data_IF_105399665381
#
_entry.id   IF_105399665381
#
_cell.length_a   1.000
_cell.length_b   1.000
_cell.length_c   1.000
_cell.angle_alpha   90.00
_cell.angle_beta   90.00
_cell.angle_gamma   90.00
#
_symmetry.space_group_name_H-M   'P 1'
#
loop_
_entity.id
_entity.type
_entity.pdbx_description
1 polymer ?
#
# COMPACT_ATOMS: atom_id res chain seq x y z
N UNK A 1 11.14 -4.49 33.40
CA UNK A 1 10.14 -3.41 32.89
C UNK A 1 9.22 -4.74 32.28
N UNK A 2 7.84 -5.16 32.81
CA UNK A 2 7.16 -5.73 32.19
C UNK A 2 6.30 -4.92 31.13
N UNK A 3 7.27 -4.36 30.14
CA UNK A 3 6.44 -3.27 28.94
C UNK A 3 6.62 -4.02 27.61
N UNK A 4 7.20 -4.91 27.28
CA UNK A 4 7.66 -6.04 26.19
C UNK A 4 5.68 -6.46 25.85
N UNK A 5 5.22 -6.94 26.78
CA UNK A 5 3.75 -7.37 26.01
C UNK A 5 2.85 -6.08 25.72
N UNK A 6 3.17 -5.32 26.06
CA UNK A 6 2.67 -4.14 24.94
C UNK A 6 2.95 -3.75 24.30
N UNK A 7 4.58 -3.98 23.05
CA UNK A 7 4.94 -4.11 21.83
C UNK A 7 4.22 -4.96 21.07
N UNK A 8 3.69 -5.91 21.67
CA UNK A 8 2.51 -6.74 20.51
C UNK A 8 1.23 -5.67 19.83
N UNK A 9 0.59 -5.69 21.39
CA UNK A 9 -0.96 -4.38 20.74
C UNK A 9 0.16 -3.12 19.85
N UNK A 10 0.83 -2.47 20.51
CA UNK A 10 1.60 -1.73 19.32
C UNK A 10 1.71 -1.59 17.85
N UNK A 11 2.51 -2.92 17.83
CA UNK A 11 2.99 -3.59 16.70
C UNK A 11 1.45 -3.88 16.04
N UNK A 12 0.65 -4.41 16.37
CA UNK A 12 -0.71 -4.89 15.84
C UNK A 12 -1.27 -3.68 15.05
N UNK A 13 -1.55 -2.66 16.01
CA UNK A 13 -2.43 -1.56 15.85
C UNK A 13 -1.82 -0.81 14.59
N UNK A 14 -0.53 -0.32 15.08
CA UNK A 14 0.32 0.55 14.23
C UNK A 14 0.41 0.22 13.02
N UNK A 15 0.52 -1.22 12.60
CA UNK A 15 0.97 -2.05 11.06
C UNK A 15 -0.67 -2.16 10.44
N UNK A 16 -1.42 -2.27 11.07
CA UNK A 16 -2.66 -2.01 10.09
C UNK A 16 -3.52 -1.11 9.87
N UNK A 17 -3.26 0.15 10.93
CA UNK A 17 -3.57 1.27 10.80
C UNK A 17 -2.87 2.19 9.61
N UNK A 18 -1.68 2.08 9.94
CA UNK A 18 -1.11 3.04 9.35
C UNK A 18 0.33 2.74 8.41
N UNK A 19 1.22 2.02 9.24
CA UNK A 19 2.52 1.49 8.45
C UNK A 19 2.82 0.53 6.99
N UNK A 20 1.72 -0.63 7.34
CA UNK A 20 2.64 -1.46 6.42
C UNK A 20 1.25 -0.38 4.96
N UNK A 21 0.41 0.34 5.26
CA UNK A 21 -0.25 0.88 4.00
C UNK A 21 0.89 2.20 3.51
N UNK A 22 1.68 2.86 4.66
CA UNK A 22 2.41 3.96 4.01
C UNK A 22 3.55 3.67 3.25
N UNK A 23 4.30 2.23 4.00
CA UNK A 23 5.43 1.81 3.57
C UNK A 23 5.45 1.15 1.89
N UNK A 24 3.85 0.69 1.31
CA UNK A 24 3.25 -0.35 0.25
C UNK A 24 3.23 1.09 -0.68
N UNK A 25 2.33 2.13 0.08
CA UNK A 25 2.26 3.37 -1.26
C UNK A 25 3.43 4.22 -1.27
N UNK A 26 4.49 4.17 -0.37
CA UNK A 26 5.77 4.62 -0.76
C UNK A 26 6.55 4.32 -2.25
N UNK A 27 7.17 2.78 -1.43
CA UNK A 27 7.03 1.52 -2.67
C UNK A 27 6.67 1.29 -3.77
N UNK A 28 5.18 1.62 -3.76
CA UNK A 28 4.74 1.49 -5.22
C UNK A 28 5.10 2.86 -5.47
N UNK A 29 4.78 4.29 -5.25
CA UNK A 29 4.79 5.50 -5.78
C UNK A 29 6.65 5.72 -6.64
N UNK A 30 7.21 5.14 -6.10
CA UNK A 30 8.87 4.85 -6.33
C UNK A 30 8.90 4.16 -7.36
N UNK A 31 8.21 2.73 -7.78
CA UNK A 31 8.78 1.73 -8.74
C UNK A 31 7.61 1.75 -9.82
N UNK A 32 6.21 1.86 -9.32
CA UNK A 32 5.11 1.86 -10.73
C UNK A 32 4.79 3.07 -10.88
N UNK A 33 4.83 3.95 -10.15
CA UNK A 33 4.56 5.74 -10.40
C UNK A 33 5.38 6.38 -11.30
N UNK A 34 6.54 5.70 -11.22
CA UNK A 34 8.27 6.40 -12.09
C UNK A 34 7.78 5.40 -12.97
N UNK A 35 7.58 4.58 -13.23
CA UNK A 35 7.23 3.57 -14.69
C UNK A 35 6.33 3.97 -15.56
N UNK A 36 4.94 4.61 -15.15
CA UNK A 36 4.05 5.22 -15.60
C UNK A 36 4.60 6.68 -15.68
N UNK A 37 4.84 7.24 -15.16
CA UNK A 37 5.39 8.42 -15.73
C UNK A 37 6.84 8.69 -16.75
N UNK A 38 7.87 7.95 -16.70
CA UNK A 38 8.59 7.14 -17.86
C UNK A 38 7.86 6.91 -19.01
N UNK A 39 6.76 5.56 -19.31
CA UNK A 39 6.17 5.18 -20.47
C UNK A 39 5.43 6.50 -20.97
N UNK A 40 4.60 7.71 -19.63
CA UNK A 40 3.94 8.25 -20.71
C UNK A 40 4.70 9.47 -20.97
N UNK A 41 5.78 9.69 -20.62
CA UNK A 41 6.82 10.85 -21.21
C UNK A 41 8.00 10.20 -22.35
N UNK A 42 7.66 9.17 -22.22
CA UNK A 42 8.80 8.72 -23.54
C UNK A 42 7.26 8.73 -24.79
N UNK A 43 5.95 8.31 -24.41
CA UNK A 43 5.19 8.61 -25.27
C UNK A 43 4.57 10.15 -25.85
N UNK A 44 5.23 11.07 -25.03
CA UNK A 44 4.81 12.44 -25.91
C UNK A 44 5.72 12.93 -26.31
N UNK A 45 7.35 12.74 -26.19
CA UNK A 45 8.47 12.53 -26.78
C UNK A 45 8.39 11.94 -28.23
N UNK A 46 7.45 10.91 -28.41
CA UNK A 46 7.17 10.53 -29.88
C UNK A 46 5.98 10.66 -30.08
N UNK A 47 5.19 11.53 -30.02
CA UNK A 47 4.15 12.42 -30.02
C UNK A 47 3.31 11.01 -30.82
N UNK A 48 3.06 10.04 -29.74
CA UNK A 48 1.81 9.03 -29.96
C UNK A 48 0.73 9.86 -29.12
N UNK A 49 1.00 10.63 -28.72
CA UNK A 49 -0.39 11.58 -27.29
C UNK A 49 -0.98 12.09 -28.45
N UNK A 50 -0.55 12.69 -29.17
CA UNK A 50 -0.88 13.72 -30.12
C UNK A 50 -1.62 12.92 -31.66
N UNK A 51 -0.79 11.32 -31.94
CA UNK A 51 -1.74 10.49 -32.97
C UNK A 51 -2.74 10.77 -32.40
N UNK A 52 -2.95 10.07 -31.07
CA UNK A 52 -4.17 9.51 -30.34
C UNK A 52 -5.20 10.57 -30.58
N UNK A 53 -4.80 11.80 -30.31
CA UNK A 53 -5.53 12.74 -30.78
C UNK A 53 -6.36 13.44 -32.05
N UNK A 54 -5.41 13.17 -32.78
CA UNK A 54 -5.89 13.00 -34.28
C UNK A 54 -6.44 12.32 -34.38
N UNK A 55 -6.54 10.64 -34.42
CA UNK A 55 -7.64 9.91 -34.21
C UNK A 55 -8.83 9.84 -33.87
N UNK A 56 -9.14 10.53 -32.84
CA UNK A 56 -10.26 11.14 -32.23
C UNK A 56 -10.53 10.77 -30.85
N UNK A 57 -9.84 10.27 -30.26
CA UNK A 57 -9.44 9.55 -29.10
C UNK A 57 -9.37 10.49 -27.93
N UNK A 58 -9.75 10.09 -26.88
CA UNK A 58 -8.92 10.75 -25.80
C UNK A 58 -8.59 10.09 -24.81
N UNK A 59 -6.98 11.12 -24.88
CA UNK A 59 -5.55 10.53 -24.39
C UNK A 59 -5.77 10.24 -23.00
N UNK A 60 -6.85 10.69 -21.91
CA UNK A 60 -7.36 10.51 -20.59
C UNK A 60 -8.12 9.44 -20.47
N UNK A 61 -9.05 9.64 -21.33
CA UNK A 61 -9.78 7.77 -21.26
C UNK A 61 -9.08 6.50 -21.58
N UNK A 62 -8.05 6.82 -22.47
CA UNK A 62 -7.28 5.68 -22.97
C UNK A 62 -6.40 4.92 -21.88
N UNK A 63 -5.73 6.01 -21.67
CA UNK A 63 -4.01 5.86 -21.23
C UNK A 63 -4.46 6.15 -19.58
N UNK A 64 -5.02 7.20 -19.14
CA UNK A 64 -5.06 7.75 -17.62
C UNK A 64 -6.16 7.02 -16.87
N UNK A 65 -7.10 6.79 -17.73
CA UNK A 65 -8.06 6.14 -16.57
C UNK A 65 -7.48 4.36 -16.22
N UNK A 66 -7.64 3.83 -17.54
CA UNK A 66 -7.26 2.30 -16.94
C UNK A 66 -6.03 2.31 -15.83
N UNK A 67 -4.93 2.83 -15.70
CA UNK A 67 -3.86 2.91 -14.84
C UNK A 67 -3.83 3.52 -13.38
N UNK A 68 -5.32 4.42 -13.39
CA UNK A 68 -5.82 4.79 -11.78
C UNK A 68 -6.73 3.81 -11.40
N UNK A 69 -7.73 3.13 -12.37
CA UNK A 69 -8.66 2.24 -12.04
C UNK A 69 -7.82 0.87 -11.32
N UNK A 70 -6.62 0.67 -12.18
CA UNK A 70 -5.44 -0.39 -12.02
C UNK A 70 -5.03 0.00 -10.34
N UNK A 71 -4.50 0.89 -10.08
CA UNK A 71 -3.59 1.25 -8.62
C UNK A 71 -4.63 1.46 -7.72
N UNK A 72 -6.03 1.77 -7.66
CA UNK A 72 -7.42 2.15 -6.69
C UNK A 72 -7.34 0.48 -6.26
N UNK A 73 -7.65 -0.64 -7.12
CA UNK A 73 -7.60 -2.07 -7.10
C UNK A 73 -6.09 -2.66 -6.68
N UNK A 74 -4.93 -2.40 -6.95
CA UNK A 74 -3.96 -3.26 -7.09
C UNK A 74 -3.45 -2.51 -5.32
N UNK A 75 -3.31 -1.17 -4.86
CA UNK A 75 -2.52 -1.17 -3.76
C UNK A 75 -3.48 -1.54 -2.52
N UNK A 76 -4.48 -1.38 -2.42
CA UNK A 76 -5.47 -2.08 -1.04
C UNK A 76 -4.94 -3.51 -0.93
N UNK A 77 -5.09 -4.70 -2.29
CA UNK A 77 -4.40 -5.81 -2.32
C UNK A 77 -2.71 -6.14 -1.36
N UNK A 78 -2.64 -5.22 -1.83
CA UNK A 78 -0.57 -4.90 -1.63
C UNK A 78 -0.60 -4.69 -0.28
N UNK A 79 -1.32 -3.64 0.36
CA UNK A 79 -1.44 -3.04 1.59
C UNK A 79 -1.52 -4.30 2.78
N UNK A 80 -2.61 -4.99 2.29
CA UNK A 80 -3.48 -6.52 2.86
C UNK A 80 -1.94 -7.35 3.19
N UNK A 81 -1.47 -6.99 2.02
CA UNK A 81 -0.18 -8.63 1.70
C UNK A 81 0.79 -8.14 2.88
N UNK A 82 1.18 -6.70 2.84
CA UNK A 82 2.87 -6.11 3.59
C UNK A 82 1.63 -6.14 4.98
N UNK A 83 0.71 -5.98 5.72
CA UNK A 83 0.12 -5.93 6.84
C UNK A 83 0.41 -7.71 7.30
N UNK A 84 0.04 -8.75 6.44
CA UNK A 84 0.33 -10.08 6.51
C UNK A 84 1.82 -10.34 7.24
N UNK A 85 2.85 -9.59 6.18
CA UNK A 85 4.45 -9.72 5.87
C UNK A 85 4.95 -8.92 7.58
N UNK A 86 4.12 -8.03 7.83
CA UNK A 86 4.46 -6.76 9.17
C UNK A 86 4.18 -7.85 10.15
N UNK A 87 3.13 -8.35 10.19
CA UNK A 87 2.66 -9.16 11.46
C UNK A 87 3.11 -10.38 11.73
N UNK A 88 3.89 -10.90 10.72
CA UNK A 88 4.63 -12.19 10.60
C UNK A 88 6.45 -11.54 11.18
N UNK A 89 6.76 -11.15 10.25
CA UNK A 89 8.20 -10.35 10.79
C UNK A 89 8.32 -9.82 12.21
N UNK A 90 7.02 -8.97 12.88
CA UNK A 90 7.00 -9.15 14.08
C UNK A 90 7.09 -9.76 14.79
N UNK A 91 6.39 -11.17 14.85
CA UNK A 91 5.84 -12.14 15.78
C UNK A 91 7.29 -13.16 15.38
N UNK A 92 8.13 -12.87 14.65
CA UNK A 92 9.49 -13.72 14.65
C UNK A 92 10.63 -12.92 15.26
N UNK A 93 10.41 -11.51 15.38
CA UNK A 93 11.39 -10.50 15.93
C UNK A 93 11.10 -10.71 17.28
N UNK A 94 9.76 -10.82 18.01
CA UNK A 94 9.92 -10.81 19.33
C UNK A 94 9.70 -11.96 19.93
N UNK A 95 9.53 -13.01 19.27
CA UNK A 95 10.13 -14.48 19.91
C UNK A 95 11.65 -14.78 19.85
N UNK A 96 12.56 -13.72 18.83
CA UNK A 96 13.96 -13.88 19.12
C UNK A 96 14.64 -12.72 19.86
N UNK A 97 14.01 -12.00 20.32
CA UNK A 97 14.19 -11.27 21.14
C UNK A 97 14.06 -10.54 22.51
N UNK A 98 12.49 -11.07 22.24
CA UNK A 98 11.51 -10.18 23.80
C UNK A 98 11.40 -12.51 24.74
N UNK A 99 11.82 -12.97 23.66
CA UNK A 99 11.39 -14.91 23.93
C UNK A 99 9.81 -14.89 24.60
N UNK A 100 8.98 -14.01 23.46
CA UNK A 100 7.33 -14.54 23.62
C UNK A 100 7.14 -15.64 23.07
N UNK A 101 6.47 -16.03 23.18
CA UNK A 101 5.71 -17.65 22.38
C UNK A 101 4.92 -16.88 21.44
N UNK A 102 4.53 -17.54 20.22
CA UNK A 102 4.35 -18.18 19.15
C UNK A 102 2.44 -17.41 19.44
N UNK A 103 2.26 -18.60 20.65
CA UNK A 103 0.54 -18.60 21.59
C UNK A 103 0.36 -17.10 21.52
N UNK A 104 1.36 -17.06 22.54
CA UNK A 104 0.73 -15.68 23.29
C UNK A 104 0.71 -14.29 22.37
N UNK A 105 1.87 -14.30 21.79
CA UNK A 105 1.48 -13.34 20.20
C UNK A 105 0.40 -13.68 19.93
N UNK A 106 -0.38 -14.09 19.16
CA UNK A 106 -1.44 -14.36 18.41
C UNK A 106 -2.52 -14.26 19.67
N UNK A 107 -2.65 -14.57 21.13
CA UNK A 107 -3.92 -14.62 21.88
C UNK A 107 -3.61 -12.83 21.72
N UNK A 108 -2.44 -12.02 21.95
CA UNK A 108 -2.43 -10.69 22.77
C UNK A 108 -3.33 -9.68 21.26
N UNK A 109 -2.33 -10.48 20.37
CA UNK A 109 -2.82 -10.00 19.12
C UNK A 109 -4.32 -9.50 18.96
N UNK A 110 -5.26 -11.14 19.30
CA UNK A 110 -6.45 -11.30 19.01
C UNK A 110 -7.26 -10.22 19.64
N UNK A 111 -6.63 -9.86 21.29
CA UNK A 111 -7.23 -9.13 22.05
C UNK A 111 -7.24 -7.65 21.43
N UNK A 112 -6.08 -7.18 21.14
CA UNK A 112 -5.66 -5.82 20.89
C UNK A 112 -5.97 -4.83 19.49
N UNK A 113 -6.16 -6.36 18.31
CA UNK A 113 -7.06 -6.11 17.16
C UNK A 113 -8.20 -5.92 17.43
N UNK A 114 -8.88 -4.21 16.70
CA UNK A 114 -10.20 -4.19 16.65
C UNK A 114 -10.31 -4.14 15.38
N UNK A 115 -11.44 -5.11 14.92
CA UNK A 115 -11.98 -4.78 13.03
C UNK A 115 -11.85 -3.42 12.68
N UNK A 116 -12.36 -2.41 13.15
CA UNK A 116 -12.34 -1.01 12.90
C UNK A 116 -10.56 -0.54 12.74
N UNK A 117 -9.64 -0.88 13.30
CA UNK A 117 -8.18 -0.68 12.66
C UNK A 117 -7.98 -1.54 11.31
N UNK A 118 -8.15 -2.73 11.25
CA UNK A 118 -8.13 -2.91 9.79
C UNK A 118 -8.99 -2.45 8.64
N UNK A 119 -10.17 -2.36 9.17
CA UNK A 119 -11.27 -1.53 7.88
C UNK A 119 -10.46 0.09 7.61
N UNK A 120 -9.52 0.70 9.01
CA UNK A 120 -9.52 2.09 9.29
C UNK A 120 -8.26 2.43 7.98
N UNK A 121 -7.37 1.37 7.96
CA UNK A 121 -6.23 1.25 6.96
C UNK A 121 -6.94 0.88 5.33
N UNK A 122 -7.81 -0.29 5.46
CA UNK A 122 -8.23 -0.44 3.58
C UNK A 122 -9.20 0.65 3.26
N UNK A 123 -9.90 1.56 4.25
CA UNK A 123 -10.13 2.65 3.67
C UNK A 123 -9.54 3.56 3.17
N UNK A 124 -8.31 3.67 3.99
CA UNK A 124 -7.46 4.54 3.55
C UNK A 124 -6.64 4.23 2.31
N UNK A 125 -6.62 3.24 1.95
CA UNK A 125 -5.52 2.65 0.77
C UNK A 125 -6.20 3.11 -0.33
N UNK A 126 -7.39 3.38 -0.73
CA UNK A 126 -7.80 3.92 -2.18
C UNK A 126 -7.44 5.68 -2.43
N UNK A 127 -7.62 6.43 -1.73
CA UNK A 127 -6.97 7.18 -1.61
C UNK A 127 -5.21 7.74 -2.02
N UNK A 128 -4.83 7.12 -1.28
CA UNK A 128 -3.29 6.79 -1.26
C UNK A 128 -2.96 6.29 -3.10
N UNK A 129 -3.62 5.41 -3.35
CA UNK A 129 -3.79 4.89 -4.82
C UNK A 129 -4.06 6.05 -5.47
N UNK A 130 -5.25 7.08 -5.49
CA UNK A 130 -5.82 8.17 -6.02
C UNK A 130 -4.94 9.09 -6.50
N UNK A 131 -4.14 9.37 -5.09
CA UNK A 131 -2.95 10.26 -5.00
C UNK A 131 -1.93 9.93 -5.84
N UNK A 132 -1.32 8.56 -5.63
CA UNK A 132 -0.40 8.18 -6.48
C UNK A 132 -0.23 8.24 -8.24
N UNK A 133 -1.65 7.93 -8.55
CA UNK A 133 -2.06 7.94 -10.00
C UNK A 133 -2.36 9.21 -10.52
N UNK A 134 -2.60 10.31 -9.97
CA UNK A 134 -2.69 11.51 -10.56
C UNK A 134 -1.37 11.96 -10.22
N UNK A 135 -0.57 12.10 -9.22
CA UNK A 135 0.98 12.74 -9.57
C UNK A 135 1.74 11.78 -10.40
N UNK A 136 1.42 10.48 -11.07
CA UNK A 136 2.52 9.82 -11.89
C UNK A 136 1.63 10.18 -13.40
N UNK A 137 0.98 10.04 -13.14
CA UNK A 137 0.33 10.76 -14.86
C UNK A 137 -0.26 12.59 -15.18
N UNK A 138 0.44 12.84 -14.59
CA UNK A 138 0.77 14.53 -14.30
C UNK A 138 1.73 14.47 -14.95
#
# INVERSE_FOLDING_TARGET
>A
FGAEVFSVDLLGILALREISLLLTAIMVAGRSGSAITAELGSMQMREEIDALRVMGMDPINVLILPRILALLIVLPLLSFIAALATLAGGMMMLWLYSSITPDAFIARLHDAIDMSSFLSGLYKSPFMALIIGLIACA
#
